data_IF_558551433410
#
_entry.id   IF_558551433410
#
_cell.length_a   1.000
_cell.length_b   1.000
_cell.length_c   1.000
_cell.angle_alpha   90.00
_cell.angle_beta   90.00
_cell.angle_gamma   90.00
#
_symmetry.space_group_name_H-M   'P 1'
#
loop_
_entity.id
_entity.type
_entity.pdbx_description
1 polymer ?
#
# COMPACT_ATOMS: atom_id res chain seq x y z
N UNK A 1 38.96 48.10 -13.44
CA UNK A 1 38.12 46.87 -14.30
C UNK A 1 37.32 45.96 -13.67
N UNK A 2 36.28 45.90 -13.25
CA UNK A 2 35.34 45.11 -12.43
C UNK A 2 35.81 43.79 -12.96
N UNK A 3 36.14 42.81 -12.16
CA UNK A 3 36.63 41.39 -12.26
C UNK A 3 34.85 41.30 -12.21
N UNK A 4 34.70 40.51 -13.57
CA UNK A 4 32.97 39.70 -14.00
C UNK A 4 33.00 38.24 -13.01
N UNK A 5 32.06 38.47 -12.13
CA UNK A 5 31.69 37.72 -11.33
C UNK A 5 31.74 36.07 -12.23
N UNK A 6 32.04 34.84 -11.64
CA UNK A 6 31.99 33.73 -11.81
C UNK A 6 30.74 33.04 -12.76
N UNK A 7 30.29 33.76 -13.71
CA UNK A 7 28.78 33.41 -14.02
C UNK A 7 28.16 31.99 -14.95
N UNK A 8 29.54 31.22 -15.51
CA UNK A 8 29.86 30.13 -15.35
C UNK A 8 29.21 29.26 -14.57
N UNK A 9 29.20 29.33 -13.14
CA UNK A 9 28.99 28.81 -11.98
C UNK A 9 27.53 28.26 -11.67
N UNK A 10 27.10 29.94 -11.98
CA UNK A 10 25.53 30.18 -12.24
C UNK A 10 24.37 29.54 -13.16
N UNK A 11 24.98 29.25 -14.33
CA UNK A 11 24.13 28.06 -15.28
C UNK A 11 24.29 26.79 -15.35
N UNK A 12 25.37 26.13 -15.04
CA UNK A 12 25.74 25.00 -14.60
C UNK A 12 24.84 24.76 -13.41
N UNK A 13 24.58 25.50 -12.16
CA UNK A 13 23.64 25.33 -11.08
C UNK A 13 22.28 25.04 -11.53
N UNK A 14 21.91 26.53 -11.98
CA UNK A 14 20.56 26.35 -12.47
C UNK A 14 19.74 24.83 -13.25
N UNK A 15 21.09 24.53 -14.26
CA UNK A 15 20.80 23.13 -14.95
C UNK A 15 20.78 22.20 -13.89
N UNK A 16 21.36 21.87 -12.91
CA UNK A 16 21.89 20.84 -11.67
C UNK A 16 20.37 20.90 -10.97
N UNK A 17 20.08 22.28 -10.38
CA UNK A 17 18.90 22.46 -9.24
C UNK A 17 17.53 21.82 -10.36
N UNK A 18 17.38 22.22 -11.61
CA UNK A 18 16.67 21.91 -12.49
C UNK A 18 16.71 20.05 -12.57
N UNK A 19 17.48 20.00 -12.81
CA UNK A 19 17.66 17.95 -12.98
C UNK A 19 17.28 17.47 -11.72
N UNK A 20 17.59 17.63 -10.39
CA UNK A 20 17.51 17.82 -9.04
C UNK A 20 16.31 17.37 -8.83
N UNK A 21 15.07 18.59 -9.12
CA UNK A 21 13.71 19.03 -9.28
C UNK A 21 12.81 18.13 -10.22
N UNK A 22 13.38 17.73 -11.38
CA UNK A 22 12.99 16.16 -12.06
C UNK A 22 12.88 15.25 -11.41
N UNK A 23 14.00 14.92 -11.24
CA UNK A 23 14.12 13.35 -10.26
C UNK A 23 13.41 13.55 -8.95
N UNK A 24 13.67 14.41 -7.96
CA UNK A 24 12.82 14.63 -6.84
C UNK A 24 11.42 14.11 -7.34
N UNK A 25 10.59 15.54 -8.18
CA UNK A 25 9.31 14.80 -8.40
C UNK A 25 8.85 13.82 -8.35
N UNK A 26 9.76 13.50 -9.85
CA UNK A 26 9.90 11.75 -10.14
C UNK A 26 9.27 10.79 -9.02
N UNK A 27 10.62 11.02 -8.22
CA UNK A 27 10.80 9.78 -7.24
C UNK A 27 10.10 9.83 -6.23
N UNK A 28 9.43 11.33 -5.50
CA UNK A 28 8.28 11.82 -4.74
C UNK A 28 6.95 10.77 -5.17
N UNK A 29 6.71 11.02 -6.63
CA UNK A 29 5.40 10.39 -6.63
C UNK A 29 5.20 9.15 -7.25
N UNK A 30 6.20 8.38 -7.74
CA UNK A 30 6.22 6.73 -7.35
C UNK A 30 6.51 6.51 -6.01
N UNK A 31 6.70 6.74 -4.93
CA UNK A 31 6.99 6.48 -3.85
C UNK A 31 5.33 6.90 -3.30
N UNK A 32 4.95 7.75 -3.25
CA UNK A 32 3.84 8.21 -2.22
C UNK A 32 2.07 6.95 -3.16
N UNK A 33 2.76 6.81 -4.45
CA UNK A 33 1.66 6.06 -4.92
C UNK A 33 2.05 4.70 -4.44
N UNK A 34 2.92 4.21 -4.51
CA UNK A 34 3.35 2.48 -4.17
C UNK A 34 3.13 2.79 -2.55
N UNK A 35 3.57 3.48 -1.75
CA UNK A 35 3.09 3.60 -0.01
C UNK A 35 1.57 3.29 -0.45
N UNK A 36 0.21 3.93 -0.89
CA UNK A 36 -0.62 3.71 -0.88
C UNK A 36 -1.09 2.39 -1.69
N UNK A 37 -0.49 2.04 -2.44
CA UNK A 37 -0.84 0.60 -3.73
C UNK A 37 -0.47 -0.77 -2.02
N UNK A 38 0.52 -0.27 -2.14
CA UNK A 38 0.71 -1.90 -0.77
C UNK A 38 0.19 -1.57 0.44
N UNK A 39 -0.34 -0.65 1.02
CA UNK A 39 -1.11 -0.44 2.49
C UNK A 39 -2.90 -0.97 1.61
N UNK A 40 -3.08 -0.65 0.55
CA UNK A 40 -4.46 -0.95 0.24
C UNK A 40 -4.45 -2.63 0.04
N UNK A 41 -3.30 -3.44 -0.57
CA UNK A 41 -3.22 -4.71 -1.00
C UNK A 41 -3.44 -5.18 0.22
N UNK A 42 -2.22 -4.54 1.11
CA UNK A 42 -2.03 -5.72 1.91
C UNK A 42 -3.29 -5.48 3.24
N UNK A 43 -4.28 -4.66 3.20
CA UNK A 43 -5.41 -4.23 4.22
C UNK A 43 -6.65 -5.47 3.33
N UNK A 44 -6.76 -5.41 1.71
CA UNK A 44 -7.26 -6.56 0.84
C UNK A 44 -6.83 -7.98 1.27
N UNK A 45 -5.83 -8.33 1.29
CA UNK A 45 -5.01 -9.55 1.46
C UNK A 45 -5.80 -10.35 2.89
N UNK A 46 -5.64 -9.21 4.01
CA UNK A 46 -6.11 -9.35 5.45
C UNK A 46 -7.34 -9.77 5.27
N UNK A 47 -8.39 -8.63 4.72
CA UNK A 47 -9.55 -8.85 4.83
C UNK A 47 -10.14 -9.64 3.85
N UNK A 48 -9.47 -10.68 3.04
CA UNK A 48 -9.41 -11.95 2.30
C UNK A 48 -9.88 -13.43 3.23
N UNK A 49 -8.09 -12.89 3.99
CA UNK A 49 -8.09 -14.38 4.88
C UNK A 49 -8.81 -14.33 5.95
N UNK A 50 -9.67 -13.00 6.18
CA UNK A 50 -10.54 -12.97 7.20
C UNK A 50 -11.64 -13.74 6.96
N UNK A 51 -12.25 -13.22 5.86
CA UNK A 51 -12.99 -14.33 4.98
C UNK A 51 -13.60 -15.49 4.83
N UNK A 52 -12.47 -16.00 4.57
CA UNK A 52 -12.23 -17.32 4.42
C UNK A 52 -12.28 -18.22 5.97
N UNK A 53 -11.54 -17.49 6.99
CA UNK A 53 -11.89 -17.54 8.45
C UNK A 53 -13.16 -17.68 8.88
N UNK A 54 -13.86 -16.58 8.62
CA UNK A 54 -14.91 -16.49 8.97
C UNK A 54 -16.43 -17.70 8.18
N UNK A 55 -15.68 -17.83 7.09
CA UNK A 55 -16.88 -18.75 6.61
C UNK A 55 -16.63 -20.06 6.53
N UNK A 56 -15.59 -20.75 7.10
CA UNK A 56 -15.19 -21.74 7.60
C UNK A 56 -15.98 -22.32 9.25
N UNK A 57 -15.51 -21.34 9.78
CA UNK A 57 -16.13 -20.91 11.15
C UNK A 57 -17.93 -20.61 11.56
N UNK A 58 -18.05 -20.25 10.14
CA UNK A 58 -19.82 -20.67 10.15
C UNK A 58 -20.48 -21.52 9.71
N UNK A 59 -19.39 -22.38 8.89
CA UNK A 59 -19.43 -23.79 8.28
C UNK A 59 -19.35 -24.77 9.85
N UNK A 60 -19.24 -24.42 10.67
CA UNK A 60 -18.52 -25.26 11.96
C UNK A 60 -19.87 -24.64 12.97
N UNK A 61 -20.29 -23.78 13.24
CA UNK A 61 -21.29 -23.48 14.31
C UNK A 61 -22.38 -24.14 13.54
N UNK A 62 -22.90 -23.91 12.07
CA UNK A 62 -24.01 -24.47 11.75
C UNK A 62 -23.79 -26.40 11.42
N UNK A 63 -22.88 -26.51 11.64
CA UNK A 63 -22.56 -28.44 11.87
C UNK A 63 -22.87 -28.50 12.78
N UNK A 64 -22.11 -27.76 13.99
CA UNK A 64 -22.09 -28.35 15.79
C UNK A 64 -24.25 -28.08 15.62
N UNK A 65 -24.93 -27.17 15.56
CA UNK A 65 -26.09 -26.75 15.33
C UNK A 65 -27.36 -27.63 14.75
N UNK A 66 -26.45 -28.27 13.45
CA UNK A 66 -27.24 -29.59 13.33
C UNK A 66 -27.43 -30.64 13.84
N UNK A 67 -25.89 -31.33 14.38
CA UNK A 67 -25.29 -32.04 14.76
C UNK A 67 -26.15 -32.11 16.32
N UNK A 68 -25.86 -31.59 17.04
CA UNK A 68 -26.42 -31.29 18.53
C UNK A 68 -28.07 -31.21 18.37
N UNK A 69 -29.21 -30.37 17.28
CA UNK A 69 -30.00 -30.78 16.97
C UNK A 69 -30.86 -32.00 16.54
N UNK A 70 -30.40 -32.83 16.10
CA UNK A 70 -29.85 -34.61 15.56
C UNK A 70 -30.20 -35.03 16.78
N UNK A 71 -28.58 -35.20 17.99
CA UNK A 71 -28.81 -35.37 19.20
C UNK A 71 -30.12 -35.34 20.06
N UNK A 72 -30.27 -34.57 20.44
CA UNK A 72 -31.29 -33.43 21.10
C UNK A 72 -32.72 -34.47 20.39
N UNK A 73 -33.08 -34.02 19.15
CA UNK A 73 -33.91 -35.22 18.51
C UNK A 73 -33.71 -36.33 18.97
N UNK A 74 -33.03 -37.44 19.38
CA UNK A 74 -32.56 -38.98 19.32
C UNK A 74 -32.79 -38.79 20.76
N UNK A 75 -32.41 -38.07 21.46
CA UNK A 75 -33.08 -37.52 23.22
C UNK A 75 -34.56 -37.42 23.63
N UNK A 76 -35.19 -36.80 22.82
CA UNK A 76 -36.70 -36.54 23.22
C UNK A 76 -37.28 -37.60 22.51
N UNK A 77 -37.04 -38.58 21.52
CA UNK A 77 -38.10 -39.23 20.85
C UNK A 77 -38.28 -40.83 21.30
N UNK A 78 -39.77 -41.15 22.12
CA UNK A 78 -39.47 -42.08 23.08
C UNK A 78 -39.03 -43.72 22.44
N UNK A 79 -39.11 -43.74 20.70
CA UNK A 79 -38.53 -44.60 20.66
C UNK A 79 -37.49 -45.34 20.40
N UNK A 80 -36.59 -43.63 20.16
CA UNK A 80 -34.97 -43.94 20.08
C UNK A 80 -34.36 -43.39 21.01
N UNK A 81 -35.21 -42.91 22.12
CA UNK A 81 -34.42 -42.90 23.47
C UNK A 81 -33.29 -43.61 24.38
N UNK A 82 -32.14 -43.63 24.72
CA UNK A 82 -31.47 -44.56 24.91
C UNK A 82 -32.09 -44.22 26.59
N UNK A 83 -31.82 -45.36 27.46
CA UNK A 83 -31.93 -45.74 28.98
C UNK A 83 -31.03 -45.09 29.55
N UNK A 84 -32.03 -43.68 30.82
CA UNK A 84 -31.24 -43.03 30.86
C UNK A 84 -29.96 -43.06 31.88
N UNK A 85 -29.67 -44.07 32.36
CA UNK A 85 -28.52 -44.78 32.68
C UNK A 85 -27.92 -45.44 32.13
N UNK A 86 -28.05 -45.63 30.92
CA UNK A 86 -26.99 -46.21 30.12
C UNK A 86 -26.38 -45.37 29.74
N UNK A 87 -24.83 -45.94 29.36
CA UNK A 87 -23.46 -45.48 29.28
C UNK A 87 -23.98 -44.59 27.76
N UNK A 88 -24.65 -44.91 26.86
CA UNK A 88 -24.81 -44.20 25.67
C UNK A 88 -26.18 -43.22 26.02
N UNK A 89 -26.61 -43.01 26.67
CA UNK A 89 -27.17 -41.35 26.98
C UNK A 89 -26.17 -40.54 27.67
N UNK A 90 -25.33 -40.89 28.47
CA UNK A 90 -24.36 -40.16 29.17
C UNK A 90 -23.16 -39.45 27.93
N UNK A 91 -23.07 -40.34 27.15
CA UNK A 91 -22.18 -40.10 25.81
C UNK A 91 -22.96 -39.14 24.94
N UNK A 92 -24.48 -39.55 24.64
CA UNK A 92 -25.10 -38.09 24.35
C UNK A 92 -25.03 -37.03 24.58
N UNK A 93 -25.57 -36.94 25.98
CA UNK A 93 -25.39 -35.59 26.79
C UNK A 93 -24.26 -34.99 26.87
N UNK A 94 -23.14 -35.21 27.12
CA UNK A 94 -21.91 -34.98 27.12
C UNK A 94 -21.53 -34.20 25.63
N UNK A 95 -21.62 -35.38 24.39
CA UNK A 95 -21.45 -34.66 23.20
C UNK A 95 -22.27 -33.26 23.24
N UNK A 96 -23.27 -33.47 23.18
CA UNK A 96 -24.41 -32.46 22.80
C UNK A 96 -24.13 -30.91 24.19
N UNK A 97 -22.93 -31.06 25.18
CA UNK A 97 -22.99 -30.14 25.43
C UNK A 97 -21.63 -29.73 25.18
N UNK A 98 -20.79 -30.58 24.69
CA UNK A 98 -19.24 -30.19 23.91
C UNK A 98 -19.64 -29.61 22.76
N UNK A 99 -20.55 -29.99 21.71
CA UNK A 99 -21.02 -29.00 20.95
C UNK A 99 -21.62 -27.19 21.13
N UNK A 100 -22.14 -27.40 22.43
CA UNK A 100 -22.76 -26.22 22.76
C UNK A 100 -21.62 -25.32 23.32
N UNK A 101 -20.48 -25.79 23.75
CA UNK A 101 -19.04 -24.83 23.84
C UNK A 101 -18.49 -24.46 23.01
N UNK A 102 -18.24 -26.05 21.80
CA UNK A 102 -17.68 -25.51 20.51
C UNK A 102 -18.37 -24.27 19.93
N UNK A 103 -19.67 -23.76 20.05
CA UNK A 103 -20.72 -23.30 19.31
C UNK A 103 -20.80 -21.97 19.94
N UNK A 104 -20.13 -22.05 20.99
CA UNK A 104 -20.29 -20.82 21.83
C UNK A 104 -18.68 -19.78 21.61
N UNK A 105 -17.99 -20.98 21.41
CA UNK A 105 -16.71 -20.67 21.12
C UNK A 105 -16.28 -20.05 19.53
N UNK A 106 -16.90 -20.59 18.67
CA UNK A 106 -16.74 -20.49 17.43
C UNK A 106 -17.49 -19.02 17.29
N UNK A 107 -18.35 -19.04 18.03
CA UNK A 107 -19.86 -17.64 17.45
C UNK A 107 -18.65 -16.52 17.98
N UNK A 108 -17.96 -16.62 19.58
CA UNK A 108 -16.95 -15.66 19.69
C UNK A 108 -15.94 -14.71 18.92
N UNK A 109 -15.42 -16.08 18.47
CA UNK A 109 -13.97 -16.78 17.10
C UNK A 109 -15.01 -15.42 16.58
N UNK A 110 -15.99 -15.43 15.93
CA UNK A 110 -16.78 -14.89 14.48
C UNK A 110 -17.16 -13.10 14.85
N UNK A 111 -17.74 -12.80 16.56
CA UNK A 111 -17.43 -11.77 16.55
C UNK A 111 -16.43 -10.88 16.54
N UNK A 112 -14.98 -11.17 17.08
CA UNK A 112 -13.62 -10.89 16.71
C UNK A 112 -13.09 -10.52 14.97
N UNK A 113 -13.66 -11.56 14.43
CA UNK A 113 -13.44 -11.11 12.83
C UNK A 113 -13.93 -10.21 12.62
N UNK A 114 -15.64 -10.03 12.72
CA UNK A 114 -16.33 -9.16 12.06
C UNK A 114 -15.67 -7.82 13.16
N UNK A 115 -15.56 -7.61 14.10
CA UNK A 115 -15.03 -6.31 14.66
C UNK A 115 -13.35 -5.89 13.74
N UNK A 116 -12.77 -7.44 13.56
CA UNK A 116 -11.37 -6.53 12.63
C UNK A 116 -11.56 -6.45 10.98
N UNK A 117 -12.80 -7.08 10.92
CA UNK A 117 -13.12 -6.71 9.20
C UNK A 117 -13.82 -5.15 9.70
N UNK A 118 -14.22 -4.52 10.92
CA UNK A 118 -14.56 -2.91 10.92
C UNK A 118 -13.58 -2.38 10.59
N UNK A 119 -12.42 -2.70 11.77
CA UNK A 119 -11.19 -2.27 11.79
C UNK A 119 -10.45 -2.08 10.39
N UNK A 120 -10.44 -2.80 9.40
CA UNK A 120 -9.44 -2.79 8.50
C UNK A 120 -10.29 -1.85 7.57
N UNK A 121 -11.76 -2.14 7.17
CA UNK A 121 -12.74 -1.34 6.42
C UNK A 121 -12.58 0.15 6.23
N UNK A 122 -11.96 0.55 7.98
CA UNK A 122 -11.66 1.66 8.17
C UNK A 122 -9.90 2.68 7.92
N UNK A 123 -9.57 1.42 7.62
CA UNK A 123 -7.97 1.25 7.34
C UNK A 123 -8.04 1.25 5.81
N UNK A 124 -8.78 1.01 5.03
CA UNK A 124 -8.93 1.29 3.93
C UNK A 124 -9.58 2.40 3.27
N UNK A 125 -10.31 3.07 3.80
CA UNK A 125 -11.20 4.05 3.74
C UNK A 125 -9.99 5.32 3.99
N UNK A 126 -9.29 5.44 5.19
CA UNK A 126 -8.71 6.15 5.59
C UNK A 126 -7.29 6.18 4.47
N UNK A 127 -7.16 5.10 3.62
CA UNK A 127 -5.89 5.55 2.62
C UNK A 127 -6.94 5.69 1.36
N UNK A 128 -8.11 5.46 1.18
CA UNK A 128 -8.55 6.04 0.38
C UNK A 128 -8.85 7.97 0.51
N UNK A 129 -8.88 8.16 1.43
CA UNK A 129 -8.62 9.66 1.59
C UNK A 129 -7.60 10.41 1.46
N UNK A 130 -6.72 9.27 1.79
CA UNK A 130 -4.94 9.77 1.76
C UNK A 130 -4.35 9.71 0.25
N UNK A 131 -5.07 8.93 -0.27
CA UNK A 131 -5.03 9.22 -1.45
C UNK A 131 -5.74 10.18 -2.62
N UNK A 132 -6.85 10.34 -2.09
CA UNK A 132 -7.38 11.91 -2.75
C UNK A 132 -6.91 12.92 -1.91
N UNK A 133 -6.06 12.98 -1.28
CA UNK A 133 -5.29 13.79 -0.45
C UNK A 133 -3.82 13.86 -1.43
N UNK A 134 -3.36 13.13 -1.69
CA UNK A 134 -2.20 13.04 -2.83
C UNK A 134 -2.69 13.27 -4.23
N UNK A 135 -3.74 13.46 -4.69
CA UNK A 135 -3.67 13.82 -5.97
C UNK A 135 -3.81 15.40 -6.34
N UNK A 136 -3.61 16.06 -4.81
CA UNK A 136 -3.39 17.56 -4.95
C UNK A 136 -2.26 17.65 -4.64
N UNK A 137 -1.55 16.73 -4.34
CA UNK A 137 0.16 16.87 -4.18
C UNK A 137 0.88 16.52 -5.47
N UNK A 138 -0.03 15.57 -6.29
CA UNK A 138 0.63 15.03 -7.48
C UNK A 138 0.74 16.15 -8.54
N UNK A 139 -0.66 17.38 -8.22
CA UNK A 139 -0.48 18.64 -8.88
C UNK A 139 0.88 19.49 -9.11
N UNK A 140 0.85 19.35 -7.89
CA UNK A 140 2.29 20.32 -7.09
C UNK A 140 3.18 19.34 -7.52
N UNK A 141 3.42 18.39 -7.66
CA UNK A 141 4.96 17.67 -7.91
C UNK A 141 5.04 17.70 -9.69
N UNK A 142 3.56 17.69 -10.47
CA UNK A 142 3.94 17.65 -11.78
C UNK A 142 4.47 19.24 -12.08
N UNK A 143 3.79 20.45 -11.30
CA UNK A 143 3.97 22.04 -11.98
C UNK A 143 5.36 21.80 -11.48
N UNK A 144 6.25 21.13 -10.32
CA UNK A 144 7.58 21.37 -10.12
C UNK A 144 8.59 20.46 -10.81
N UNK A 145 8.14 19.54 -11.45
CA UNK A 145 8.41 18.97 -12.30
C UNK A 145 8.88 19.72 -13.56
N UNK A 146 7.64 20.20 -14.29
CA UNK A 146 7.70 21.56 -15.06
C UNK A 146 8.28 22.26 -15.39
N UNK A 147 8.79 23.09 -14.29
CA UNK A 147 9.15 23.93 -13.73
C UNK A 147 10.91 23.16 -13.39
N UNK A 148 11.41 22.02 -12.81
CA UNK A 148 11.99 21.79 -13.41
C UNK A 148 13.09 21.53 -14.58
N UNK A 149 12.43 21.02 -15.81
CA UNK A 149 12.26 20.86 -17.18
C UNK A 149 13.00 22.65 -17.46
N UNK A 150 11.97 23.35 -17.62
CA UNK A 150 12.27 24.82 -17.80
C UNK A 150 13.64 25.18 -17.56
N UNK A 151 13.85 25.12 -16.02
CA UNK A 151 15.66 25.69 -15.53
C UNK A 151 16.35 24.64 -16.05
N UNK A 152 16.12 23.32 -15.99
CA UNK A 152 17.07 22.17 -16.92
C UNK A 152 17.69 22.59 -18.35
N UNK A 153 16.59 22.94 -19.35
CA UNK A 153 16.84 23.71 -20.66
C UNK A 153 17.26 25.04 -20.90
N UNK A 154 16.55 26.30 -20.04
CA UNK A 154 17.38 27.64 -19.95
C UNK A 154 19.00 27.42 -19.15
N UNK A 155 19.12 26.62 -18.40
CA UNK A 155 20.23 26.78 -17.48
C UNK A 155 21.39 25.86 -18.72
N UNK A 156 21.19 24.85 -19.21
CA UNK A 156 21.70 24.24 -20.32
C UNK A 156 21.98 25.68 -21.54
N UNK A 157 20.98 25.85 -22.00
CA UNK A 157 20.68 27.14 -23.35
C UNK A 157 21.52 28.57 -23.11
N UNK A 158 21.94 28.57 -21.54
CA UNK A 158 22.51 29.80 -21.11
C UNK A 158 24.04 29.18 -21.08
N UNK A 159 24.62 28.07 -20.63
CA UNK A 159 25.74 27.61 -20.27
C UNK A 159 26.63 27.69 -21.65
N UNK A 160 25.61 27.11 -23.12
CA UNK A 160 26.14 26.84 -24.13
C UNK A 160 26.15 27.69 -24.71
N UNK A 161 25.69 28.49 -25.03
CA UNK A 161 25.71 30.06 -26.03
C UNK A 161 26.74 30.79 -25.25
N UNK A 162 26.41 31.25 -24.06
CA UNK A 162 27.55 32.28 -23.71
C UNK A 162 28.74 31.69 -23.54
N UNK A 163 28.99 30.54 -22.83
CA UNK A 163 30.43 29.81 -21.93
C UNK A 163 30.85 29.05 -22.96
N UNK A 164 30.31 27.87 -23.53
CA UNK A 164 30.71 26.66 -24.78
C UNK A 164 31.27 27.33 -25.62
N UNK A 165 30.63 28.27 -26.36
CA UNK A 165 30.39 28.31 -27.28
C UNK A 165 31.95 29.35 -27.99
N UNK A 166 32.30 30.44 -26.93
CA UNK A 166 33.02 31.32 -26.77
C UNK A 166 34.70 30.76 -26.57
N UNK A 167 34.30 29.14 -25.71
CA UNK A 167 35.71 28.37 -25.07
C UNK A 167 35.98 27.55 -26.49
N UNK A 168 35.00 27.00 -26.77
CA UNK A 168 35.51 25.92 -28.56
C UNK A 168 36.14 27.04 -29.85
N UNK A 169 35.52 28.80 -29.50
CA UNK A 169 36.04 29.32 -30.92
C UNK A 169 37.74 29.40 -30.19
N UNK A 170 37.98 29.83 -29.03
CA UNK A 170 39.30 30.45 -28.22
C UNK A 170 40.25 28.94 -28.73
N UNK A 171 39.69 27.94 -28.16
CA UNK A 171 40.34 26.36 -28.69
C UNK A 171 40.69 26.45 -29.75
N UNK A 172 39.74 26.66 -30.85
CA UNK A 172 40.20 26.75 -32.13
C UNK A 172 41.26 27.30 -32.60
N UNK A 173 41.53 28.66 -32.30
CA UNK A 173 42.57 29.63 -32.58
C UNK A 173 43.56 29.04 -32.12
N UNK A 174 43.85 28.53 -30.70
CA UNK A 174 44.83 28.07 -30.00
C UNK A 174 45.50 26.63 -30.64
N UNK A 175 44.91 25.91 -30.94
CA UNK A 175 45.39 24.68 -31.91
C UNK A 175 45.50 25.24 -33.42
N UNK A 176 45.38 25.93 -34.02
CA UNK A 176 46.08 26.76 -35.26
C UNK A 176 47.29 27.03 -34.96
N UNK A 177 47.20 28.37 -33.85
CA UNK A 177 48.86 28.83 -34.13
C UNK A 177 49.84 27.29 -33.22
N UNK A 178 49.24 26.35 -32.82
CA UNK A 178 50.62 25.34 -31.93
C UNK A 178 50.91 24.59 -33.68
N UNK A 179 49.94 24.37 -34.44
CA UNK A 179 50.61 23.52 -35.62
C UNK A 179 51.38 24.18 -36.33
N UNK A 180 51.26 25.98 -36.48
CA UNK A 180 52.48 26.82 -37.37
C UNK A 180 53.48 27.20 -36.65
N UNK A 181 53.52 26.59 -35.37
CA UNK A 181 54.90 26.85 -34.29
C UNK A 181 56.40 25.33 -34.99
#
# INVERSE_FOLDING_TARGET
>A
MLQNPPTDNLYKFITFLGVALIIFSAWTYIENTRKIQVAVLTAEFEMQSLRSQAEILEGEVKGADNEASMLHRQLKDPAQRPDPGSAEFARIESRVEQLKVTKAESEKTLKSIKQRFNEINEKISNANITAKSLDSQNIILLISFGFGCIMATLGFSFWYFKHQRHQDELLKISTQKSDDS
#
